data_IF_865845306872
#
_entry.id   IF_865845306872
#
_cell.length_a   1.000
_cell.length_b   1.000
_cell.length_c   1.000
_cell.angle_alpha   90.00
_cell.angle_beta   90.00
_cell.angle_gamma   90.00
#
_symmetry.space_group_name_H-M   'P 1'
#
loop_
_entity.id
_entity.type
_entity.pdbx_description
1 polymer ?
#
# COMPACT_ATOMS: atom_id res chain seq x y z
N UNK A 1 -5.56 4.82 18.12
CA UNK A 1 -6.47 5.20 16.81
C UNK A 1 -7.10 5.85 16.87
N UNK A 2 -7.54 6.87 16.24
CA UNK A 2 -8.40 8.00 15.90
C UNK A 2 -9.69 7.39 15.53
N UNK A 3 -11.19 7.99 15.65
CA UNK A 3 -12.32 6.91 15.11
C UNK A 3 -12.29 7.08 13.57
N UNK A 4 -11.59 8.59 12.95
CA UNK A 4 -11.19 8.36 11.14
C UNK A 4 -11.03 7.37 10.53
N UNK A 5 -9.80 6.75 11.75
CA UNK A 5 -9.11 5.82 10.90
C UNK A 5 -9.25 4.50 10.80
N UNK A 6 -10.56 4.35 12.29
CA UNK A 6 -11.45 3.02 12.29
C UNK A 6 -11.91 3.01 11.08
N UNK A 7 -12.98 3.81 11.46
CA UNK A 7 -13.72 3.93 9.82
C UNK A 7 -13.61 4.17 8.81
N UNK A 8 -12.16 4.47 8.48
CA UNK A 8 -11.71 3.99 7.22
C UNK A 8 -11.23 2.82 7.03
N UNK A 9 -10.95 2.17 7.95
CA UNK A 9 -9.91 0.70 7.94
C UNK A 9 -10.89 -0.30 8.13
N UNK A 10 -12.37 -0.86 8.94
CA UNK A 10 -13.67 -1.03 8.57
C UNK A 10 -13.97 -1.21 7.26
N UNK A 11 -14.57 0.32 6.46
CA UNK A 11 -14.60 0.29 4.98
C UNK A 11 -13.43 -0.61 4.32
N UNK A 12 -12.46 -0.48 4.36
CA UNK A 12 -11.04 -1.39 4.00
C UNK A 12 -11.65 -2.52 3.96
N UNK A 13 -11.66 -3.10 4.90
CA UNK A 13 -11.51 -4.19 5.40
C UNK A 13 -13.20 -5.08 4.84
N UNK A 14 -14.13 -4.39 4.55
CA UNK A 14 -15.68 -4.64 3.72
C UNK A 14 -15.31 -5.01 2.41
N UNK A 15 -14.54 -3.81 1.82
CA UNK A 15 -14.22 -3.94 0.39
C UNK A 15 -13.36 -5.64 0.23
N UNK A 16 -12.10 -5.54 1.31
CA UNK A 16 -11.28 -6.77 1.30
C UNK A 16 -12.13 -8.19 1.32
N UNK A 17 -12.93 -8.03 1.89
CA UNK A 17 -14.28 -9.39 2.36
C UNK A 17 -15.10 -10.01 0.88
N UNK A 18 -15.56 -8.89 0.50
CA UNK A 18 -16.28 -8.50 -0.83
C UNK A 18 -15.14 -9.24 -2.44
N UNK A 19 -13.67 -9.63 -1.73
CA UNK A 19 -12.69 -9.70 -2.85
C UNK A 19 -13.25 -11.09 -3.40
N UNK A 20 -12.96 -11.87 -4.85
CA UNK A 20 -12.93 -13.17 -5.32
C UNK A 20 -11.91 -13.75 -4.89
N UNK A 21 -10.69 -13.12 -4.47
CA UNK A 21 -9.26 -13.92 -3.99
C UNK A 21 -9.24 -14.22 -2.45
N UNK A 22 -9.39 -15.37 -1.94
CA UNK A 22 -9.05 -16.18 -0.78
C UNK A 22 -8.47 -15.32 0.27
N UNK A 23 -6.99 -14.88 -0.34
CA UNK A 23 -6.15 -14.28 0.51
C UNK A 23 -6.72 -12.83 0.95
N UNK A 24 -7.13 -12.12 0.26
CA UNK A 24 -7.88 -11.13 -0.17
C UNK A 24 -9.09 -11.13 1.24
N UNK A 25 -9.85 -11.82 0.65
CA UNK A 25 -11.24 -12.59 2.13
C UNK A 25 -10.56 -12.26 3.54
N UNK A 26 -9.64 -13.33 3.09
CA UNK A 26 -9.04 -13.45 4.65
C UNK A 26 -8.27 -12.69 5.62
N UNK A 27 -7.69 -11.82 4.81
CA UNK A 27 -7.26 -10.49 5.21
C UNK A 27 -8.18 -9.53 5.85
N UNK A 28 -9.23 -8.99 5.04
CA UNK A 28 -10.61 -8.18 5.29
C UNK A 28 -11.07 -8.64 6.91
N UNK A 29 -11.57 -10.06 6.63
CA UNK A 29 -11.82 -10.89 8.13
C UNK A 29 -10.89 -10.49 9.51
N UNK A 30 -9.42 -10.63 9.12
CA UNK A 30 -8.75 -10.65 10.05
C UNK A 30 -8.79 -8.74 10.57
N UNK A 31 -8.45 -8.28 9.37
CA UNK A 31 -8.82 -6.72 10.06
C UNK A 31 -10.13 -6.41 11.12
N UNK A 32 -11.08 -6.54 10.19
CA UNK A 32 -12.85 -6.79 10.86
C UNK A 32 -12.44 -6.95 12.27
N UNK A 33 -11.84 -8.28 12.55
CA UNK A 33 -12.59 -8.51 14.21
C UNK A 33 -11.32 -7.87 14.83
N UNK A 34 -10.09 -7.74 14.35
CA UNK A 34 -9.16 -7.14 14.81
C UNK A 34 -9.92 -5.87 15.54
N UNK A 35 -10.69 -4.98 14.45
CA UNK A 35 -10.91 -3.67 14.82
C UNK A 35 -11.94 -3.69 15.61
N UNK A 36 -13.15 -4.66 15.83
CA UNK A 36 -14.24 -5.07 16.69
C UNK A 36 -13.26 -5.23 18.29
N UNK A 37 -12.97 -6.09 17.74
CA UNK A 37 -11.83 -6.29 19.65
C UNK A 37 -11.23 -4.85 20.49
N UNK A 38 -10.82 -4.73 19.24
CA UNK A 38 -10.13 -2.83 19.43
C UNK A 38 -11.28 -2.40 20.18
N UNK A 39 -12.19 -1.93 19.21
CA UNK A 39 -13.34 -0.95 19.91
C UNK A 39 -14.32 -1.41 20.79
N UNK A 40 -14.38 -2.84 21.63
CA UNK A 40 -14.95 -3.58 22.48
C UNK A 40 -13.91 -3.70 23.94
N UNK A 41 -12.69 -3.07 23.42
CA UNK A 41 -12.17 -2.90 24.32
C UNK A 41 -11.87 -4.70 24.90
N UNK A 42 -12.08 -5.52 24.06
CA UNK A 42 -11.93 -7.24 24.42
C UNK A 42 -10.39 -7.50 23.96
N UNK A 43 -9.48 -8.35 24.55
CA UNK A 43 -8.25 -9.07 24.01
C UNK A 43 -8.44 -10.13 23.67
N UNK A 44 -7.78 -10.56 22.51
CA UNK A 44 -8.13 -11.51 21.51
C UNK A 44 -6.50 -12.17 21.81
N UNK A 45 -6.34 -13.27 21.32
CA UNK A 45 -4.63 -14.26 21.12
C UNK A 45 -4.82 -13.36 19.45
N UNK A 46 -3.52 -13.27 19.50
CA UNK A 46 -3.53 -12.04 18.52
C UNK A 46 -2.21 -14.00 17.60
N UNK A 47 -2.03 -14.46 17.98
CA UNK A 47 -0.87 -15.81 17.34
C UNK A 47 -1.14 -15.98 16.06
N UNK A 48 -2.26 -16.07 15.67
CA UNK A 48 -3.27 -16.56 14.74
C UNK A 48 -3.08 -15.02 13.68
N UNK A 49 -3.55 -14.27 13.94
CA UNK A 49 -2.98 -13.33 13.12
C UNK A 49 -1.75 -12.54 12.92
N UNK A 50 -0.83 -12.57 13.73
CA UNK A 50 0.79 -12.33 13.60
C UNK A 50 1.31 -13.61 12.55
N UNK A 51 1.07 -14.58 12.81
CA UNK A 51 0.85 -15.87 11.54
C UNK A 51 0.66 -15.64 10.28
N UNK A 52 -0.98 -15.22 10.26
CA UNK A 52 -1.41 -14.73 8.78
C UNK A 52 -0.27 -13.49 8.22
N UNK A 53 -0.32 -12.33 8.72
CA UNK A 53 0.36 -11.25 8.64
C UNK A 53 1.84 -11.46 8.25
N UNK A 54 2.30 -12.39 9.02
CA UNK A 54 3.93 -12.81 8.11
C UNK A 54 3.24 -13.24 6.86
N UNK A 55 2.83 -14.38 6.69
CA UNK A 55 2.65 -14.97 5.51
C UNK A 55 2.34 -13.55 4.45
N UNK A 56 1.41 -12.89 4.44
CA UNK A 56 0.85 -11.50 3.51
C UNK A 56 2.29 -10.69 3.08
N UNK A 57 2.57 -9.97 4.66
CA UNK A 57 4.19 -9.01 4.35
C UNK A 57 4.89 -9.78 3.12
N UNK A 58 5.14 -11.11 3.17
CA UNK A 58 6.13 -11.65 1.67
C UNK A 58 5.23 -11.95 0.38
N UNK A 59 3.88 -11.26 0.03
CA UNK A 59 3.33 -11.52 -1.08
C UNK A 59 3.44 -10.40 -2.22
N UNK A 60 3.67 -11.06 -3.35
CA UNK A 60 3.86 -9.71 -4.36
C UNK A 60 3.19 -8.61 -4.42
N UNK A 61 1.62 -9.26 -4.12
CA UNK A 61 0.51 -7.98 -4.03
C UNK A 61 0.33 -7.03 -3.23
N UNK A 62 0.44 -5.49 -3.80
CA UNK A 62 0.58 -4.68 -2.82
C UNK A 62 -0.73 -4.93 -1.67
N UNK A 63 -1.48 -4.98 -2.16
CA UNK A 63 -2.81 -5.19 -0.74
C UNK A 63 -2.99 -6.22 0.27
N UNK A 64 -2.47 -6.86 -0.47
CA UNK A 64 -1.74 -8.45 0.57
C UNK A 64 -1.12 -7.98 1.57
N UNK A 65 0.48 -7.22 1.09
CA UNK A 65 1.24 -6.62 1.63
C UNK A 65 0.64 -5.23 2.60
N UNK A 66 -0.21 -4.39 2.13
CA UNK A 66 -1.23 -3.93 3.14
C UNK A 66 -1.93 -4.21 4.26
N UNK A 67 -2.18 -5.28 3.68
CA UNK A 67 -2.86 -5.83 5.00
C UNK A 67 -2.62 -6.53 6.15
N UNK A 68 -1.17 -7.32 5.72
CA UNK A 68 -0.59 -7.96 6.29
C UNK A 68 0.33 -6.46 7.45
N UNK A 69 0.37 -5.56 7.30
CA UNK A 69 1.09 -4.37 7.87
C UNK A 69 -0.07 -4.16 8.75
N UNK A 70 -1.64 -3.79 8.42
CA UNK A 70 -2.44 -3.31 8.89
C UNK A 70 -3.07 -4.31 10.39
N UNK A 71 -2.73 -5.63 9.85
CA UNK A 71 -3.11 -6.77 10.83
C UNK A 71 -2.04 -6.55 12.14
N UNK A 72 -0.58 -6.23 11.48
CA UNK A 72 0.40 -5.59 12.76
C UNK A 72 0.25 -5.11 13.50
N UNK A 73 -0.52 -3.87 13.18
CA UNK A 73 -0.87 -2.62 13.47
C UNK A 73 -1.86 -3.04 14.88
N UNK A 74 -3.16 -3.47 14.10
CA UNK A 74 -3.76 -3.93 15.21
C UNK A 74 -3.78 -4.71 16.37
N UNK A 75 -2.81 -5.76 15.83
CA UNK A 75 -2.57 -6.86 16.77
C UNK A 75 -1.33 -6.31 18.27
N UNK A 76 -0.85 -4.72 17.76
CA UNK A 76 0.15 -4.26 18.43
C UNK A 76 -1.09 -3.42 19.09
N UNK A 77 -1.90 -3.26 18.96
CA UNK A 77 -3.39 -2.11 19.70
C UNK A 77 -3.60 -2.82 20.47
N UNK A 78 -4.02 -4.23 20.18
CA UNK A 78 -4.84 -5.06 21.31
C UNK A 78 -3.95 -5.73 22.24
N UNK A 79 -2.82 -6.01 22.01
CA UNK A 79 -1.65 -6.02 23.36
C UNK A 79 -1.74 -5.22 24.11
N UNK A 80 -1.79 -3.72 23.87
CA UNK A 80 -1.94 -3.08 24.31
C UNK A 80 -3.05 -2.61 25.29
N UNK A 81 -4.00 -3.01 24.54
CA UNK A 81 -5.16 -3.07 25.49
C UNK A 81 -5.23 -4.26 26.44
N UNK A 82 -4.36 -5.46 26.37
CA UNK A 82 -3.93 -6.56 27.04
C UNK A 82 -3.48 -6.27 28.45
N UNK A 83 -2.60 -5.21 27.91
CA UNK A 83 -1.62 -4.82 29.09
C UNK A 83 -2.52 -4.03 30.07
N UNK A 84 -3.63 -2.83 29.49
CA UNK A 84 -4.38 -2.18 30.27
C UNK A 84 -5.44 -2.79 31.15
N UNK A 85 -5.66 -4.14 30.54
CA UNK A 85 -6.86 -5.04 31.46
C UNK A 85 -6.04 -5.63 32.34
N UNK A 86 -4.91 -6.49 32.50
CA UNK A 86 -4.44 -6.81 33.24
C UNK A 86 -3.42 -5.57 34.00
N UNK A 87 -4.45 -5.41 35.61
CA UNK A 87 -3.55 -4.11 36.29
C UNK A 87 -2.48 -5.43 36.86
N UNK A 88 -1.56 -3.69 37.05
CA UNK A 88 -0.21 -4.41 37.12
C UNK A 88 -0.17 -4.87 38.54
N UNK A 89 -0.03 -6.21 38.90
CA UNK A 89 0.52 -6.60 39.95
C UNK A 89 2.39 -6.70 40.07
N UNK A 90 2.49 -5.62 40.41
CA UNK A 90 4.04 -5.01 41.53
C UNK A 90 4.57 -6.93 41.58
N UNK A 91 6.04 -6.73 41.96
CA UNK A 91 6.51 -8.22 42.27
C UNK A 91 6.38 -8.01 43.52
N UNK A 92 5.71 -8.83 44.28
CA UNK A 92 5.93 -8.74 45.97
C UNK A 92 7.00 -9.87 46.00
N UNK A 93 8.50 -9.27 46.51
CA UNK A 93 9.42 -10.10 47.14
C UNK A 93 8.55 -10.92 48.14
N UNK A 94 8.59 -12.34 48.47
CA UNK A 94 8.39 -12.88 49.64
C UNK A 94 7.70 -14.33 49.36
N UNK A 95 8.61 -15.51 49.90
CA UNK A 95 8.48 -17.03 49.05
C UNK A 95 6.99 -17.53 49.98
N UNK A 96 6.94 -18.77 49.38
CA UNK A 96 5.85 -19.64 49.96
C UNK A 96 5.45 -20.91 48.73
N UNK A 97 5.78 -22.24 48.93
CA UNK A 97 5.45 -23.27 48.27
C UNK A 97 4.26 -23.23 49.15
N UNK A 98 3.37 -23.78 48.48
CA UNK A 98 3.11 -25.01 47.84
C UNK A 98 1.29 -24.54 47.10
N UNK A 99 0.96 -26.11 46.84
CA UNK A 99 -0.03 -25.85 45.71
C UNK A 99 -1.50 -26.34 45.59
N UNK A 100 -2.24 -25.94 45.30
CA UNK A 100 -3.65 -26.70 44.92
C UNK A 100 -4.93 -26.16 44.53
N UNK A 101 -5.45 -27.06 43.50
CA UNK A 101 -6.91 -26.47 42.99
C UNK A 101 -7.08 -25.97 42.00
N UNK A 102 -7.16 -26.42 40.68
CA UNK A 102 -8.58 -26.79 40.10
C UNK A 102 -9.43 -25.92 39.78
N UNK A 103 -9.42 -26.10 38.33
CA UNK A 103 -10.89 -25.72 37.50
C UNK A 103 -10.43 -25.02 36.60
N UNK A 104 -10.69 -26.54 35.13
CA UNK A 104 -11.91 -26.93 34.49
C UNK A 104 -12.03 -26.33 33.43
N UNK A 105 -12.20 -26.87 32.39
CA UNK A 105 -12.52 -27.04 30.98
C UNK A 105 -13.20 -25.22 30.02
N UNK A 106 -13.12 -25.59 28.74
CA UNK A 106 -13.59 -26.49 27.68
C UNK A 106 -12.80 -26.86 26.72
N UNK A 107 -11.99 -27.61 26.52
CA UNK A 107 -11.90 -27.95 24.88
C UNK A 107 -13.10 -28.70 24.03
N UNK A 108 -13.65 -28.00 22.93
CA UNK A 108 -14.22 -28.96 22.17
C UNK A 108 -13.51 -29.27 21.36
N UNK A 109 -12.71 -30.50 21.03
CA UNK A 109 -12.36 -30.86 19.34
C UNK A 109 -13.43 -30.73 18.19
N UNK A 110 -12.79 -30.31 16.81
CA UNK A 110 -13.03 -31.22 15.73
C UNK A 110 -11.47 -31.62 15.35
N UNK A 111 -11.25 -32.83 14.80
CA UNK A 111 -9.96 -33.52 14.60
C UNK A 111 -10.18 -32.93 13.06
N UNK A 112 -8.88 -33.26 12.67
CA UNK A 112 -8.23 -34.41 11.07
C UNK A 112 -8.48 -33.15 9.67
N UNK A 113 -7.76 -33.69 9.02
CA UNK A 113 -6.32 -34.37 9.16
C UNK A 113 -4.99 -34.13 8.52
N UNK A 114 -4.02 -34.51 9.28
CA UNK A 114 -2.82 -34.60 8.58
C UNK A 114 -2.34 -35.02 6.93
N UNK A 115 -1.34 -34.49 6.38
CA UNK A 115 -1.28 -35.19 5.20
C UNK A 115 0.71 -34.63 4.76
N UNK A 116 1.20 -35.70 4.85
CA UNK A 116 2.56 -35.77 4.41
C UNK A 116 3.88 -34.94 5.46
N UNK A 117 4.07 -36.01 6.20
CA UNK A 117 5.82 -36.35 6.55
C UNK A 117 7.01 -36.73 5.82
N UNK A 118 8.22 -36.05 5.79
CA UNK A 118 9.19 -36.69 5.52
C UNK A 118 10.52 -37.17 6.78
N UNK A 119 10.97 -38.10 7.02
CA UNK A 119 11.45 -38.34 8.28
C UNK A 119 13.22 -38.34 8.03
N UNK A 120 13.80 -38.13 8.89
CA UNK A 120 14.94 -37.82 9.73
C UNK A 120 15.72 -38.69 8.78
N UNK A 121 16.98 -38.20 8.76
CA UNK A 121 18.70 -38.56 9.09
C UNK A 121 20.07 -38.02 8.91
N UNK A 122 20.95 -37.67 9.42
CA UNK A 122 22.02 -37.78 9.17
C UNK A 122 22.83 -37.15 8.98
N UNK A 123 23.54 -36.37 10.01
CA UNK A 123 25.44 -36.18 10.18
C UNK A 123 25.92 -35.35 9.21
N UNK A 124 26.73 -34.18 9.63
CA UNK A 124 27.62 -33.54 8.62
C UNK A 124 28.26 -32.76 9.47
N UNK A 125 29.58 -32.69 10.25
CA UNK A 125 30.20 -32.07 11.19
C UNK A 125 31.05 -31.44 10.02
N UNK A 126 31.61 -29.85 10.38
CA UNK A 126 32.65 -29.06 9.47
C UNK A 126 32.48 -27.38 10.03
N UNK A 127 33.28 -27.28 10.78
CA UNK A 127 34.16 -26.09 11.27
C UNK A 127 33.53 -24.96 11.41
N UNK A 128 34.08 -24.66 12.85
CA UNK A 128 34.92 -23.18 12.55
C UNK A 128 34.50 -22.41 13.96
N UNK A 129 35.23 -22.73 15.15
CA UNK A 129 35.36 -22.29 16.67
C UNK A 129 36.18 -21.20 16.14
N UNK A 130 35.75 -19.64 16.23
CA UNK A 130 36.45 -18.38 15.88
C UNK A 130 35.83 -16.84 16.03
N UNK A 131 34.51 -17.06 16.79
CA UNK A 131 34.09 -15.93 16.98
C UNK A 131 33.25 -15.57 19.03
N UNK A 132 33.34 -16.69 19.85
CA UNK A 132 32.78 -16.45 20.82
C UNK A 132 33.17 -15.20 22.06
N UNK A 133 33.74 -14.19 21.66
CA UNK A 133 33.99 -12.86 22.37
C UNK A 133 33.66 -11.50 21.76
N UNK A 134 33.57 -11.96 20.31
CA UNK A 134 33.47 -10.61 19.39
C UNK A 134 31.47 -10.91 18.90
N UNK A 135 30.80 -11.72 19.28
CA UNK A 135 29.61 -11.89 18.58
C UNK A 135 28.71 -11.31 19.59
N UNK A 136 28.79 -11.00 20.80
CA UNK A 136 27.95 -10.43 21.75
C UNK A 136 27.89 -8.99 22.10
N UNK A 137 28.71 -8.68 21.18
CA UNK A 137 28.87 -6.68 20.93
C UNK A 137 28.37 -6.13 19.69
N UNK A 138 28.73 -7.21 18.84
CA UNK A 138 27.68 -7.05 17.36
C UNK A 138 26.61 -7.55 17.14
N UNK A 139 25.91 -8.39 17.90
CA UNK A 139 24.88 -8.40 17.87
C UNK A 139 23.43 -7.37 19.27
N UNK A 140 23.98 -6.64 19.45
CA UNK A 140 23.78 -5.50 20.41
C UNK A 140 24.03 -3.89 19.82
N UNK A 141 24.68 -4.29 18.85
CA UNK A 141 24.73 -3.05 17.12
C UNK A 141 23.80 -3.41 16.24
N UNK A 142 23.77 -4.47 16.18
CA UNK A 142 22.58 -4.96 14.63
C UNK A 142 21.37 -4.94 15.03
N UNK A 143 21.05 -4.95 16.44
CA UNK A 143 19.35 -5.23 16.64
C UNK A 143 19.11 -3.88 16.81
N UNK A 144 20.01 -3.16 17.21
CA UNK A 144 20.19 -1.24 17.22
C UNK A 144 19.42 -0.39 15.95
N UNK A 145 20.21 -1.21 15.12
CA UNK A 145 20.13 -0.40 14.14
C UNK A 145 19.04 0.01 13.13
N UNK A 146 17.97 -1.35 13.63
CA UNK A 146 16.89 -1.64 13.30
C UNK A 146 15.83 -1.10 13.84
N UNK A 147 16.08 -0.34 15.32
CA UNK A 147 15.13 0.23 16.34
C UNK A 147 15.28 1.82 15.68
N UNK A 148 15.91 2.25 14.74
CA UNK A 148 16.42 3.80 14.74
C UNK A 148 15.58 3.96 12.77
N UNK A 149 15.06 3.01 12.55
CA UNK A 149 13.97 3.76 11.51
C UNK A 149 13.17 4.84 11.99
N UNK A 150 13.48 5.94 10.93
CA UNK A 150 13.06 7.20 10.38
C UNK A 150 10.95 6.88 9.91
N UNK A 151 10.53 6.93 11.15
CA UNK A 151 9.10 6.79 11.12
C UNK A 151 8.29 8.05 9.65
N UNK A 152 8.84 7.94 8.33
CA UNK A 152 8.55 9.09 7.36
C UNK A 152 7.72 8.39 6.82
N UNK A 153 6.56 9.10 6.50
CA UNK A 153 5.37 8.98 5.57
C UNK A 153 5.83 9.86 3.94
N UNK A 154 5.21 8.95 3.21
CA UNK A 154 5.33 9.67 1.36
C UNK A 154 4.08 9.17 1.02
N UNK A 155 4.56 9.16 -0.79
CA UNK A 155 4.21 8.21 -1.37
C UNK A 155 3.93 6.95 -1.64
N UNK A 156 4.05 5.76 -1.75
CA UNK A 156 3.94 4.43 -2.50
C UNK A 156 5.13 4.44 -3.02
N UNK A 157 6.13 3.29 -3.03
CA UNK A 157 7.08 3.55 -3.52
C UNK A 157 7.11 3.11 -5.27
N UNK A 158 7.43 3.67 -5.90
CA UNK A 158 7.45 3.85 -7.35
C UNK A 158 6.29 4.45 -8.25
N UNK A 159 5.47 5.16 -6.84
CA UNK A 159 4.06 6.32 -7.36
C UNK A 159 4.75 6.61 -8.43
N UNK A 160 3.54 6.97 -9.38
CA UNK A 160 3.75 8.11 -10.70
C UNK A 160 2.70 8.89 -10.08
N UNK A 161 3.13 10.20 -10.45
CA UNK A 161 2.32 11.32 -9.30
C UNK A 161 1.87 12.20 -10.86
N UNK A 162 0.42 12.51 -11.13
CA UNK A 162 0.38 13.43 -12.14
C UNK A 162 0.68 15.16 -11.38
N UNK A 163 -0.43 15.76 -12.51
CA UNK A 163 -0.35 17.19 -12.22
C UNK A 163 -1.24 17.89 -10.99
N UNK A 164 -2.01 16.97 -10.67
CA UNK A 164 -3.33 17.04 -9.42
C UNK A 164 -2.58 16.08 -8.38
N UNK A 165 -2.18 15.50 -8.23
CA UNK A 165 -1.09 14.92 -7.39
C UNK A 165 0.02 15.76 -6.96
N UNK A 166 0.87 16.14 -7.38
CA UNK A 166 2.01 17.12 -7.17
C UNK A 166 1.62 18.35 -6.17
N UNK A 167 0.48 18.77 -6.25
CA UNK A 167 -0.27 19.94 -5.54
C UNK A 167 -0.60 19.03 -3.74
N UNK A 168 -0.73 18.25 -4.21
CA UNK A 168 -0.74 17.51 -3.07
C UNK A 168 0.36 16.66 -1.55
N UNK A 169 1.48 16.72 -2.97
CA UNK A 169 2.66 15.87 -2.64
C UNK A 169 3.34 16.63 -1.27
N UNK A 170 3.02 15.65 -0.26
CA UNK A 170 3.84 16.18 1.19
C UNK A 170 4.58 14.63 1.93
N UNK A 171 5.59 15.28 2.42
CA UNK A 171 6.45 13.59 3.14
C UNK A 171 6.04 14.31 4.50
N UNK A 172 5.99 13.55 5.32
CA UNK A 172 6.38 14.01 6.67
C UNK A 172 6.57 12.71 7.36
N UNK A 173 7.52 13.18 8.92
CA UNK A 173 8.09 12.51 9.82
C UNK A 173 7.84 12.90 11.27
N UNK A 174 7.83 12.21 12.65
CA UNK A 174 7.60 12.86 13.87
C UNK A 174 9.07 12.94 14.69
N UNK A 175 10.14 12.89 13.61
CA UNK A 175 11.32 12.99 13.81
C UNK A 175 11.96 14.58 13.88
N UNK A 176 12.15 15.15 15.08
CA UNK A 176 12.46 16.87 14.69
C UNK A 176 13.28 16.97 14.65
N UNK A 177 15.06 16.24 14.49
CA UNK A 177 16.37 16.01 14.43
C UNK A 177 16.53 15.31 12.82
N UNK A 178 15.74 14.94 12.20
CA UNK A 178 15.36 14.94 10.23
C UNK A 178 16.30 15.78 9.48
N UNK A 179 16.85 15.38 8.83
CA UNK A 179 17.57 15.91 7.80
C UNK A 179 16.77 15.41 6.45
N UNK A 180 16.55 16.64 5.30
CA UNK A 180 15.85 16.22 4.15
C UNK A 180 16.58 16.51 3.05
N UNK A 181 16.79 15.62 1.84
CA UNK A 181 17.06 16.28 0.75
C UNK A 181 16.00 15.67 -0.36
N UNK A 182 15.83 16.59 -1.61
CA UNK A 182 15.28 16.12 -2.79
C UNK A 182 16.15 16.10 -3.70
N UNK A 183 16.21 15.23 -4.10
CA UNK A 183 17.44 15.01 -5.45
C UNK A 183 18.47 15.50 -5.33
N UNK A 184 18.75 14.87 -3.70
CA UNK A 184 20.50 14.97 -3.18
C UNK A 184 20.33 16.85 -3.22
N UNK A 185 19.40 17.43 -2.98
CA UNK A 185 20.12 18.90 -2.35
C UNK A 185 19.20 19.08 -1.00
N UNK A 186 19.76 19.83 -0.20
CA UNK A 186 18.73 19.69 1.18
C UNK A 186 17.90 20.44 1.35
N UNK A 187 16.60 20.37 1.89
CA UNK A 187 15.46 20.97 2.11
C UNK A 187 15.11 21.27 3.12
N UNK A 188 14.37 22.07 3.57
CA UNK A 188 13.93 22.41 4.69
C UNK A 188 12.17 21.88 5.19
N UNK A 189 12.09 21.30 6.39
CA UNK A 189 11.28 20.87 6.32
C UNK A 189 10.35 22.20 7.51
N UNK A 190 8.98 22.05 7.50
CA UNK A 190 7.76 22.89 8.80
C UNK A 190 7.21 22.29 9.33
N UNK A 191 7.53 22.52 10.55
CA UNK A 191 6.97 21.78 11.77
C UNK A 191 4.86 22.46 11.65
N UNK A 192 4.57 21.20 11.90
CA UNK A 192 2.87 21.02 11.89
C UNK A 192 2.24 20.41 12.13
N UNK A 193 2.00 20.81 13.72
CA UNK A 193 1.75 20.11 14.78
C UNK A 193 2.91 19.68 15.37
N UNK A 194 2.63 17.83 16.02
CA UNK A 194 3.46 17.07 16.24
C UNK A 194 4.35 16.20 15.27
N UNK A 195 4.26 16.74 13.46
CA UNK A 195 4.89 16.25 12.51
C UNK A 195 5.88 17.72 11.90
N UNK A 196 6.94 16.79 11.32
CA UNK A 196 7.68 17.60 10.29
C UNK A 196 7.83 17.27 8.71
N UNK A 197 6.88 18.64 8.18
CA UNK A 197 6.05 18.33 7.35
C UNK A 197 7.09 18.82 6.00
N UNK A 198 7.51 18.30 4.85
CA UNK A 198 8.53 18.47 3.67
C UNK A 198 7.55 18.68 2.12
N UNK A 199 6.99 20.27 1.98
CA UNK A 199 5.98 20.06 0.74
C UNK A 199 7.63 19.99 -0.52
N UNK A 200 7.74 19.06 -1.63
CA UNK A 200 8.70 19.64 -2.61
C UNK A 200 7.80 20.42 -3.52
N UNK A 201 8.47 21.20 -3.89
CA UNK A 201 8.09 22.94 -5.13
C UNK A 201 8.47 22.60 -6.08
N UNK A 202 7.73 22.57 -7.27
CA UNK A 202 8.56 23.01 -8.46
C UNK A 202 9.87 21.74 -9.36
N UNK A 203 8.96 20.42 -8.92
CA UNK A 203 9.51 19.33 -9.12
C UNK A 203 9.26 19.67 -11.01
N UNK A 204 10.37 18.86 -11.68
CA UNK A 204 9.95 18.49 -13.16
C UNK A 204 9.55 17.70 -13.02
N UNK A 205 9.02 16.96 -14.15
CA UNK A 205 9.08 15.60 -14.83
C UNK A 205 9.83 14.69 -15.23
N UNK A 206 10.01 13.59 -14.34
CA UNK A 206 10.46 12.89 -14.14
C UNK A 206 11.19 11.84 -12.96
N UNK A 207 11.97 11.07 -13.23
CA UNK A 207 12.30 10.45 -11.50
C UNK A 207 13.05 11.67 -10.75
N UNK A 208 12.33 11.17 -9.43
CA UNK A 208 12.99 11.71 -8.18
C UNK A 208 12.88 11.09 -7.26
N UNK A 209 13.70 11.52 -6.07
CA UNK A 209 14.26 11.02 -5.13
C UNK A 209 14.41 12.14 -3.39
N UNK A 210 13.42 11.57 -2.15
CA UNK A 210 13.18 11.94 -1.28
C UNK A 210 14.07 11.36 -0.91
N UNK A 211 15.24 11.95 0.47
CA UNK A 211 15.92 11.32 1.40
C UNK A 211 15.52 11.70 2.86
N UNK A 212 15.21 11.28 3.89
CA UNK A 212 14.97 11.34 5.54
C UNK A 212 16.28 10.72 5.90
N UNK A 213 16.74 11.40 6.83
CA UNK A 213 18.02 11.03 7.69
C UNK A 213 17.68 11.32 8.89
N UNK A 214 18.34 10.82 9.82
CA UNK A 214 18.30 11.15 11.27
C UNK A 214 19.84 10.32 12.03
N UNK A 215 20.33 11.39 12.13
CA UNK A 215 21.83 10.95 13.31
C UNK A 215 21.19 10.52 14.44
N UNK A 216 21.94 9.19 14.87
CA UNK A 216 21.56 8.35 15.93
C UNK A 216 22.71 8.87 17.03
N UNK A 217 22.53 8.19 17.92
CA UNK A 217 23.94 8.52 19.12
C UNK A 217 25.02 7.67 18.65
N UNK A 218 26.04 8.02 18.79
CA UNK A 218 27.36 7.55 18.29
C UNK A 218 27.19 6.21 17.02
N UNK A 219 27.56 7.03 15.52
CA UNK A 219 28.21 6.51 14.75
C UNK A 219 26.86 6.04 13.84
N UNK A 220 25.61 5.82 14.75
CA UNK A 220 24.67 5.06 13.86
C UNK A 220 23.85 6.21 13.13
N UNK A 221 23.52 6.02 12.28
CA UNK A 221 22.82 6.77 11.21
C UNK A 221 20.95 5.99 10.38
N UNK A 222 20.23 6.52 10.35
CA UNK A 222 19.04 5.93 9.63
C UNK A 222 18.32 6.88 8.62
N UNK A 223 17.95 6.57 7.80
CA UNK A 223 18.20 6.75 6.27
C UNK A 223 16.53 6.29 6.05
N UNK A 224 15.27 6.81 5.29
CA UNK A 224 14.59 6.49 4.67
C UNK A 224 14.71 7.23 3.37
N UNK A 225 13.69 6.16 2.38
CA UNK A 225 14.22 6.98 0.81
C UNK A 225 12.71 6.68 0.21
N UNK A 226 13.03 7.74 -0.47
CA UNK A 226 11.26 7.32 -1.45
C UNK A 226 11.60 8.19 -2.66
N UNK A 227 11.10 7.10 -3.80
CA UNK A 227 10.98 6.95 -4.80
C UNK A 227 9.67 7.37 -5.52
N UNK A 228 9.76 7.97 -6.85
CA UNK A 228 8.50 8.83 -7.11
C UNK A 228 8.70 9.15 -8.53
N UNK A 229 7.97 9.25 -9.05
CA UNK A 229 7.96 9.61 -11.06
C UNK A 229 6.69 10.17 -11.25
N UNK A 230 7.38 12.02 -11.72
CA UNK A 230 6.58 13.31 -11.78
C UNK A 230 5.77 13.12 -13.11
N UNK A 231 5.01 12.89 -13.32
CA UNK A 231 4.39 13.13 -15.10
C UNK A 231 3.06 13.90 -15.18
N UNK A 232 3.50 15.46 -15.29
CA UNK A 232 2.48 16.16 -15.78
C UNK A 232 1.79 15.83 -16.87
N UNK A 233 1.96 15.41 -17.85
CA UNK A 233 1.87 15.24 -19.22
C UNK A 233 0.80 14.99 -19.47
N UNK A 234 -0.52 15.81 -20.06
CA UNK A 234 -1.38 14.74 -20.20
C UNK A 234 -1.46 14.55 -21.28
N UNK A 235 -2.48 12.93 -21.59
CA UNK A 235 -2.64 11.50 -22.37
C UNK A 235 -2.67 12.28 -24.00
N UNK A 236 -2.00 12.00 -24.79
CA UNK A 236 -2.54 12.77 -26.14
C UNK A 236 -2.94 11.67 -27.12
N UNK A 237 -3.96 11.78 -27.60
CA UNK A 237 -4.51 11.39 -28.86
C UNK A 237 -5.11 11.83 -30.39
N UNK A 238 -4.35 10.84 -31.20
CA UNK A 238 -4.37 10.73 -32.74
C UNK A 238 -5.66 10.26 -33.28
N UNK A 239 -6.17 10.81 -34.06
CA UNK A 239 -7.43 10.20 -35.04
C UNK A 239 -7.01 9.66 -36.64
N UNK A 240 -7.42 8.83 -36.74
CA UNK A 240 -6.71 8.21 -37.98
C UNK A 240 -7.55 8.95 -39.33
N UNK A 241 -8.48 9.38 -38.99
CA UNK A 241 -9.31 10.21 -40.16
C UNK A 241 -9.99 11.11 -39.23
N UNK A 242 -11.03 12.16 -39.98
CA UNK A 242 -12.16 12.84 -39.71
C UNK A 242 -13.65 11.75 -39.13
N UNK A 243 -13.67 12.08 -38.55
CA UNK A 243 -15.30 11.02 -38.16
C UNK A 243 -16.30 11.82 -38.61
N UNK A 244 -16.33 11.03 -40.14
CA UNK A 244 -17.42 10.93 -41.15
C UNK A 244 -17.99 9.87 -41.49
N UNK A 245 -19.50 10.48 -41.51
CA UNK A 245 -20.55 9.57 -42.27
C UNK A 245 -21.55 9.52 -43.11
N UNK A 246 -22.06 8.32 -43.68
CA UNK A 246 -22.74 8.60 -44.51
C UNK A 246 -24.35 8.57 -44.34
N UNK A 247 -25.41 8.75 -44.89
CA UNK A 247 -26.89 8.53 -44.85
C UNK A 247 -27.20 7.11 -44.28
N UNK A 248 -27.66 6.41 -43.35
CA UNK A 248 -27.76 4.89 -43.05
C UNK A 248 -26.65 4.25 -43.03
N UNK A 249 -24.97 4.65 -42.49
CA UNK A 249 -24.09 4.00 -42.43
C UNK A 249 -23.86 4.06 -40.44
N UNK A 250 -22.96 3.30 -40.01
CA UNK A 250 -22.39 3.41 -38.96
C UNK A 250 -21.60 4.50 -38.35
N UNK A 251 -21.10 5.41 -37.91
CA UNK A 251 -20.06 5.73 -37.44
C UNK A 251 -18.96 5.05 -37.34
N UNK A 252 -17.78 4.80 -37.89
CA UNK A 252 -16.34 4.60 -37.71
C UNK A 252 -15.79 5.31 -37.38
N UNK A 253 -15.16 5.40 -36.15
CA UNK A 253 -13.93 6.14 -35.72
C UNK A 253 -12.34 5.13 -35.18
N UNK A 254 -11.33 5.25 -35.28
CA UNK A 254 -10.04 4.97 -35.25
C UNK A 254 -8.93 5.93 -34.77
N UNK A 255 -8.11 5.12 -34.29
CA UNK A 255 -7.05 6.29 -33.70
C UNK A 255 -6.37 5.30 -32.79
N UNK A 256 -5.35 6.20 -32.09
CA UNK A 256 -4.69 5.84 -31.27
C UNK A 256 -4.65 7.01 -29.87
N UNK A 257 -4.53 6.68 -28.84
CA UNK A 257 -3.85 7.28 -27.49
C UNK A 257 -2.82 6.84 -27.22
N UNK A 258 -2.28 7.56 -26.23
CA UNK A 258 -0.78 7.17 -25.14
C UNK A 258 -0.99 5.75 -25.55
N UNK A 259 0.00 4.74 -25.07
CA UNK A 259 0.34 3.06 -24.39
C UNK A 259 -0.01 3.12 -22.96
N UNK A 260 -1.06 2.62 -22.51
CA UNK A 260 -0.79 2.13 -21.16
C UNK A 260 -2.50 3.44 -20.94
N UNK A 261 -2.44 4.12 -21.48
CA UNK A 261 -4.07 5.51 -21.05
C UNK A 261 -5.13 4.77 -21.21
N UNK A 262 -6.23 4.84 -20.42
CA UNK A 262 -7.44 4.64 -20.52
C UNK A 262 -8.45 5.54 -21.42
N UNK A 263 -9.08 5.23 -22.29
CA UNK A 263 -10.06 6.39 -23.06
C UNK A 263 -11.74 5.80 -22.69
N UNK A 264 -12.66 6.91 -23.27
CA UNK A 264 -14.08 6.84 -22.93
C UNK A 264 -14.33 7.54 -24.14
N UNK A 265 -15.55 7.35 -24.98
CA UNK A 265 -16.09 7.89 -25.91
C UNK A 265 -17.86 8.08 -25.47
N UNK A 266 -18.00 9.44 -25.34
CA UNK A 266 -19.57 9.46 -24.55
C UNK A 266 -19.83 8.98 -23.16
N UNK A 267 -18.61 8.79 -22.25
CA UNK A 267 -19.28 7.88 -20.96
C UNK A 267 -18.79 6.76 -20.90
N UNK A 268 -19.00 5.98 -22.04
CA UNK A 268 -18.53 4.27 -22.82
C UNK A 268 -17.14 4.05 -22.41
N UNK A 269 -16.95 3.26 -21.80
CA UNK A 269 -15.10 2.45 -22.03
C UNK A 269 -14.92 2.19 -23.71
N UNK A 270 -13.71 2.47 -24.29
CA UNK A 270 -13.10 1.88 -25.03
C UNK A 270 -12.06 0.69 -25.15
N UNK A 271 -12.20 -0.33 -25.64
CA UNK A 271 -11.36 -0.96 -25.52
C UNK A 271 -9.94 -0.68 -26.54
N UNK A 272 -8.45 -0.68 -25.92
CA UNK A 272 -7.27 -0.78 -26.91
C UNK A 272 -6.81 -1.95 -26.83
N UNK A 273 -5.62 -1.75 -27.46
CA UNK A 273 -4.88 -2.39 -28.33
C UNK A 273 -3.78 -2.06 -27.15
N UNK A 274 -2.47 -3.06 -26.70
CA UNK A 274 -1.05 -2.59 -26.05
C UNK A 274 -0.66 -1.62 -26.42
N UNK A 275 -0.70 -1.04 -27.78
CA UNK A 275 -0.38 0.61 -28.68
C UNK A 275 -0.67 1.78 -28.18
N UNK A 276 -1.79 1.32 -27.80
CA UNK A 276 -3.00 2.55 -27.49
C UNK A 276 -4.31 2.66 -28.83
N UNK A 277 -4.06 1.72 -29.98
CA UNK A 277 -4.70 2.07 -30.80
C UNK A 277 -6.38 1.30 -30.22
N UNK A 278 -7.39 2.25 -31.48
CA UNK A 278 -9.13 2.32 -30.90
C UNK A 278 -9.61 1.87 -32.14
N UNK A 279 -10.60 1.34 -32.12
CA UNK A 279 -12.20 1.07 -33.33
C UNK A 279 -13.41 1.71 -32.48
N UNK A 280 -13.97 2.88 -32.60
CA UNK A 280 -15.27 2.83 -32.26
C UNK A 280 -16.04 2.33 -33.80
N UNK A 281 -17.33 1.81 -33.47
CA UNK A 281 -18.03 1.46 -34.23
C UNK A 281 -19.74 2.19 -33.53
N UNK A 282 -20.30 3.01 -34.00
CA UNK A 282 -21.45 3.54 -33.27
C UNK A 282 -22.69 3.57 -34.76
N UNK A 283 -23.90 3.14 -34.16
CA UNK A 283 -25.05 2.93 -35.03
C UNK A 283 -26.03 4.11 -34.65
N UNK A 284 -25.91 5.20 -33.48
CA UNK A 284 -26.84 6.52 -33.37
C UNK A 284 -25.28 7.17 -33.62
N UNK A 285 -25.51 7.70 -34.35
CA UNK A 285 -25.06 9.46 -34.91
C UNK A 285 -24.92 10.03 -33.86
N UNK A 286 -23.67 11.32 -33.42
CA UNK A 286 -24.00 11.80 -32.52
C UNK A 286 -23.40 12.70 -33.27
N UNK A 287 -23.81 14.52 -32.92
CA UNK A 287 -23.49 15.43 -33.91
C UNK A 287 -22.16 15.69 -33.20
N UNK A 288 -21.82 15.81 -32.14
CA UNK A 288 -19.99 15.09 -31.42
C UNK A 288 -19.93 13.96 -31.27
N UNK A 289 -18.67 13.73 -31.08
CA UNK A 289 -18.39 12.76 -30.35
C UNK A 289 -17.36 13.04 -28.92
N UNK A 290 -17.52 13.19 -27.71
CA UNK A 290 -16.35 13.20 -26.72
C UNK A 290 -15.70 12.29 -25.96
N UNK A 291 -14.93 12.32 -26.54
CA UNK A 291 -13.13 11.87 -26.17
C UNK A 291 -12.61 12.08 -24.45
N UNK A 292 -12.77 11.09 -23.56
CA UNK A 292 -11.42 11.66 -22.29
C UNK A 292 -10.83 10.23 -22.24
N UNK A 293 -9.29 10.52 -21.96
CA UNK A 293 -8.33 9.62 -21.62
C UNK A 293 -7.78 9.93 -20.22
N UNK A 294 -7.18 8.96 -19.84
CA UNK A 294 -6.60 9.10 -18.22
C UNK A 294 -5.20 8.05 -18.41
N UNK A 295 -3.62 8.68 -18.18
CA UNK A 295 -2.87 8.02 -18.52
C UNK A 295 -2.52 7.52 -16.99
N UNK A 296 -1.67 7.11 -16.56
CA UNK A 296 -0.93 6.09 -15.49
C UNK A 296 -0.80 6.76 -14.37
N UNK A 297 -0.87 8.00 -14.46
CA UNK A 297 -0.28 9.56 -13.68
C UNK A 297 -1.68 9.86 -12.93
N UNK A 298 -2.54 9.77 -13.81
CA UNK A 298 -3.90 10.39 -13.52
C UNK A 298 -4.06 11.37 -14.37
N UNK A 299 -2.97 11.90 -14.94
CA UNK A 299 -3.98 13.29 -16.21
C UNK A 299 -4.63 12.88 -16.98
N UNK A 300 -5.70 13.93 -17.38
CA UNK A 300 -6.68 13.91 -17.89
C UNK A 300 -6.67 14.76 -19.42
N UNK A 301 -7.37 14.02 -20.11
CA UNK A 301 -7.68 14.94 -21.77
C UNK A 301 -8.58 14.57 -22.17
N UNK A 302 -9.05 15.86 -22.57
CA UNK A 302 -10.77 15.63 -22.90
C UNK A 302 -10.68 16.64 -25.15
N UNK A 303 -11.68 15.95 -25.61
CA UNK A 303 -11.48 15.67 -26.80
C UNK A 303 -13.33 16.09 -27.28
N UNK A 304 -13.51 17.07 -28.39
CA UNK A 304 -15.06 16.99 -28.91
C UNK A 304 -14.91 16.87 -29.99
N UNK A 305 -14.64 15.77 -30.92
CA UNK A 305 -15.08 15.60 -32.24
C UNK A 305 -15.92 15.90 -32.92
N UNK A 306 -15.74 16.94 -33.73
CA UNK A 306 -16.93 17.16 -34.93
C UNK A 306 -17.38 16.08 -35.74
N UNK A 307 -18.44 15.46 -35.70
CA UNK A 307 -19.12 14.32 -36.88
C UNK A 307 -19.92 14.99 -37.61
N UNK A 308 -19.41 14.69 -38.76
CA UNK A 308 -20.04 15.36 -40.08
C UNK A 308 -20.15 14.56 -41.28
N UNK A 309 -21.81 14.37 -41.38
CA UNK A 309 -22.22 13.91 -42.32
C UNK A 309 -22.60 13.78 -43.49
N UNK A 310 -21.74 13.39 -44.85
CA UNK A 310 -21.33 13.14 -45.98
C UNK A 310 -22.37 12.99 -46.67
N UNK A 311 -23.38 13.97 -47.67
CA UNK A 311 -24.38 13.24 -48.34
C UNK A 311 -23.77 12.10 -49.27
N UNK A 312 -24.70 11.33 -49.69
CA UNK A 312 -24.52 10.46 -51.03
C UNK A 312 -23.85 11.29 -52.06
N UNK A 313 -23.33 10.89 -52.91
CA UNK A 313 -22.71 11.30 -54.14
C UNK A 313 -23.95 10.77 -55.04
N UNK A 314 -24.77 11.64 -55.56
CA UNK A 314 -25.70 11.61 -57.16
C UNK A 314 -24.99 10.75 -57.66
#
# INVERSE_FOLDING_TARGET
MDAEHRDGLSRWAEDLEGSEFEALRGAGWAIRTLCDANAAGVAIDPTEFKRRAKGLAGSEVAELRAAGRAIRTLCAENATLENRLEPNVAPTRRGGRTPSRRRAWVRSVRRWPDWLGISRRGAGIGLAALVAVGGIVGVAVAARAAALGVDATGPAPGAVIGAAGMASLSFSTSAADATWSVDGRPVRSVRRGDRYVCVPRKLADGEHTVVVSRRGRIFASAKRTFRFTIDSSAPRLRLDGAAVVRPGEPLHVAGRVEPGARLVADGRPLALDPRGAFRLRRASIPRKLVLVAWDAAGNTSRWRVPVTLVPRRP
#
